data_IF_193374027701
#
_entry.id   IF_193374027701
#
_cell.length_a   1.000
_cell.length_b   1.000
_cell.length_c   1.000
_cell.angle_alpha   90.00
_cell.angle_beta   90.00
_cell.angle_gamma   90.00
#
_symmetry.space_group_name_H-M   'P 1'
#
loop_
_entity.id
_entity.type
_entity.pdbx_description
1 polymer ?
#
# COMPACT_ATOMS: atom_id res chain seq x y z
N UNK A 1 2.70 -26.11 33.95
CA UNK A 1 2.93 -26.74 32.56
C UNK A 1 3.97 -26.00 31.92
N UNK A 2 5.05 -26.49 31.00
CA UNK A 2 5.78 -26.18 30.24
C UNK A 2 4.70 -26.39 29.11
N UNK A 3 4.72 -24.83 28.45
CA UNK A 3 5.37 -24.86 26.94
C UNK A 3 5.85 -25.05 25.87
N UNK A 4 6.35 -26.48 25.73
CA UNK A 4 7.27 -26.71 25.01
C UNK A 4 7.36 -26.37 23.43
N UNK A 5 6.22 -25.55 22.75
CA UNK A 5 6.55 -25.25 21.61
C UNK A 5 5.70 -23.58 21.19
N UNK A 6 6.73 -23.11 20.84
CA UNK A 6 6.13 -21.88 20.07
C UNK A 6 5.74 -21.47 18.88
N UNK A 7 4.23 -21.23 18.62
CA UNK A 7 3.61 -21.23 17.14
C UNK A 7 3.82 -19.83 16.93
N UNK A 8 4.92 -19.31 15.64
CA UNK A 8 5.23 -18.11 15.18
C UNK A 8 3.66 -18.07 14.21
N UNK A 9 3.43 -17.20 13.81
CA UNK A 9 2.88 -16.25 12.14
C UNK A 9 3.29 -15.59 11.72
N UNK A 10 3.14 -15.35 10.77
CA UNK A 10 3.07 -14.14 9.85
C UNK A 10 2.76 -12.58 10.49
N UNK A 11 3.19 -12.00 10.33
CA UNK A 11 3.20 -10.41 10.94
C UNK A 11 1.62 -10.13 10.24
N UNK A 12 1.57 -9.91 9.14
CA UNK A 12 0.67 -9.57 8.28
C UNK A 12 -1.04 -10.27 8.86
N UNK A 13 -0.76 -11.03 9.48
CA UNK A 13 -2.10 -11.33 10.22
C UNK A 13 -2.48 -10.33 11.40
N UNK A 14 -1.64 -9.62 12.19
CA UNK A 14 -2.15 -8.33 13.15
C UNK A 14 -1.72 -7.24 12.49
N UNK A 15 -0.76 -7.02 11.75
CA UNK A 15 -0.58 -5.28 10.95
C UNK A 15 0.12 -5.99 9.85
N UNK A 16 -0.59 -6.36 8.49
CA UNK A 16 -0.27 -6.39 7.37
C UNK A 16 0.29 -4.76 6.44
N UNK A 17 0.27 -3.84 7.01
CA UNK A 17 0.85 -3.30 6.15
C UNK A 17 1.66 -1.99 7.39
N UNK A 18 2.24 -2.62 8.86
CA UNK A 18 3.18 -2.07 9.33
C UNK A 18 3.06 -0.41 9.76
N UNK A 19 2.00 -0.12 9.88
CA UNK A 19 1.26 1.30 10.32
C UNK A 19 0.89 1.28 11.80
N UNK A 20 -0.14 0.00 12.03
CA UNK A 20 -0.58 -0.16 13.15
C UNK A 20 0.57 0.13 14.34
N UNK A 21 1.66 -0.48 14.16
CA UNK A 21 3.21 -0.36 15.15
C UNK A 21 3.05 1.16 14.96
N UNK A 22 3.30 2.21 14.24
CA UNK A 22 3.80 3.05 14.18
C UNK A 22 2.85 4.58 14.80
N UNK A 23 1.36 4.09 14.62
CA UNK A 23 0.31 4.93 15.17
C UNK A 23 0.22 4.78 16.72
N UNK A 24 0.19 3.01 17.31
CA UNK A 24 0.41 2.52 18.71
C UNK A 24 1.76 3.08 19.33
N UNK A 25 2.47 3.51 18.66
CA UNK A 25 3.87 4.45 19.40
C UNK A 25 4.16 5.28 19.61
N UNK A 26 3.07 6.13 18.82
CA UNK A 26 3.13 7.26 19.09
C UNK A 26 2.19 7.57 20.19
N UNK A 27 1.20 6.65 20.17
CA UNK A 27 0.18 6.38 21.32
C UNK A 27 0.57 6.10 22.79
N UNK A 28 1.41 5.69 22.35
CA UNK A 28 2.43 5.24 23.86
C UNK A 28 3.33 5.81 24.58
N UNK A 29 4.29 6.50 23.68
CA UNK A 29 4.87 7.88 24.07
C UNK A 29 5.12 8.52 24.51
N UNK A 30 3.32 8.75 24.44
CA UNK A 30 2.68 10.31 25.01
C UNK A 30 3.16 11.40 24.47
N UNK A 31 3.88 11.41 23.32
CA UNK A 31 4.70 12.46 22.83
C UNK A 31 3.91 13.32 21.94
N UNK A 32 3.88 14.55 22.46
CA UNK A 32 3.42 15.54 22.12
C UNK A 32 3.97 15.79 20.95
N UNK A 33 3.49 15.33 19.78
CA UNK A 33 3.34 15.33 18.36
C UNK A 33 4.14 16.96 17.90
N UNK A 34 3.02 18.02 18.65
CA UNK A 34 3.22 19.25 18.54
C UNK A 34 4.88 19.74 19.37
N UNK A 35 4.97 19.29 20.50
CA UNK A 35 6.47 19.37 21.09
C UNK A 35 7.15 18.98 20.14
N UNK A 36 7.52 17.73 19.80
CA UNK A 36 8.35 16.91 18.80
C UNK A 36 8.58 18.18 17.67
N UNK A 37 7.70 18.28 16.94
CA UNK A 37 7.70 19.23 15.51
C UNK A 37 8.35 20.28 16.28
N UNK A 38 8.26 21.33 17.51
CA UNK A 38 8.60 22.48 17.47
C UNK A 38 10.20 22.54 18.17
N UNK A 39 10.71 21.04 18.50
CA UNK A 39 12.10 20.79 19.22
C UNK A 39 12.57 20.36 17.98
N UNK A 40 12.46 20.36 16.76
CA UNK A 40 12.97 19.98 15.49
C UNK A 40 12.79 20.44 14.13
N UNK A 41 13.72 20.56 13.03
CA UNK A 41 13.22 21.75 12.04
C UNK A 41 12.93 20.64 10.71
N UNK A 42 11.89 20.12 11.50
CA UNK A 42 11.47 19.34 10.28
C UNK A 42 10.05 20.31 9.30
N UNK A 43 10.69 20.41 8.15
CA UNK A 43 9.42 20.93 7.24
C UNK A 43 8.56 19.96 6.63
N UNK A 44 8.61 18.62 6.72
CA UNK A 44 7.96 17.68 6.13
C UNK A 44 7.79 16.64 6.37
N UNK A 45 6.75 15.75 6.62
CA UNK A 45 6.31 14.43 7.31
C UNK A 45 5.32 14.16 6.06
N UNK A 46 6.28 12.82 5.19
CA UNK A 46 5.60 11.69 4.19
C UNK A 46 5.47 10.58 4.84
N UNK A 47 4.09 9.91 4.43
CA UNK A 47 4.42 8.72 4.64
C UNK A 47 3.50 7.96 3.14
N UNK A 48 4.59 7.02 2.67
CA UNK A 48 4.17 6.86 1.50
C UNK A 48 3.71 5.08 2.30
N UNK A 49 2.49 4.96 1.81
CA UNK A 49 2.05 3.19 1.76
C UNK A 49 1.78 2.39 0.53
N UNK A 50 2.77 1.95 0.25
CA UNK A 50 2.50 1.12 -0.67
C UNK A 50 2.11 -0.63 -0.69
N UNK A 51 0.63 -0.68 -0.66
CA UNK A 51 0.15 -1.87 -0.69
C UNK A 51 -0.07 -2.73 -2.01
N UNK A 52 0.52 -3.62 -2.08
CA UNK A 52 0.63 -4.51 -2.88
C UNK A 52 -0.77 -5.87 -2.39
N UNK A 53 -1.95 -5.28 -2.09
CA UNK A 53 -2.43 -6.52 -1.90
C UNK A 53 -3.42 -6.77 -3.10
N UNK A 54 -2.85 -8.13 -2.77
CA UNK A 54 -3.76 -8.84 -4.29
C UNK A 54 -5.21 -9.43 -4.18
N UNK A 55 -6.58 -9.03 -4.89
CA UNK A 55 -7.83 -9.61 -4.87
C UNK A 55 -7.37 -10.68 -5.92
N UNK A 56 -7.52 -11.93 -4.85
CA UNK A 56 -7.43 -13.24 -5.68
C UNK A 56 -9.01 -13.06 -5.94
N UNK A 57 -8.98 -13.69 -6.96
CA UNK A 57 -10.76 -14.50 -7.83
C UNK A 57 -11.10 -15.29 -6.78
N UNK A 58 -11.77 -15.31 -5.77
CA UNK A 58 -12.17 -16.07 -5.00
C UNK A 58 -13.32 -17.49 -5.70
N UNK A 59 -12.26 -18.45 -5.97
CA UNK A 59 -12.74 -19.96 -6.48
C UNK A 59 -14.21 -19.97 -5.66
N UNK A 60 -14.35 -19.58 -4.93
CA UNK A 60 -15.65 -20.12 -4.16
C UNK A 60 -16.75 -19.29 -4.74
N UNK A 61 -16.73 -18.52 -5.29
CA UNK A 61 -17.89 -17.43 -5.78
C UNK A 61 -17.82 -18.08 -7.16
N UNK A 62 -17.17 -18.68 -8.17
CA UNK A 62 -17.59 -19.13 -8.96
C UNK A 62 -17.50 -20.72 -9.07
N UNK A 63 -18.08 -21.45 -8.12
CA UNK A 63 -18.82 -22.76 -8.26
C UNK A 63 -19.94 -22.75 -7.09
N UNK A 64 -20.98 -23.61 -8.00
CA UNK A 64 -22.39 -24.11 -7.09
C UNK A 64 -21.76 -24.69 -5.86
N UNK A 65 -20.69 -25.10 -5.62
CA UNK A 65 -20.20 -26.63 -4.99
C UNK A 65 -20.11 -25.54 -3.45
N UNK A 66 -20.65 -26.16 -2.60
CA UNK A 66 -20.46 -25.75 -0.70
C UNK A 66 -18.73 -25.83 -0.94
N UNK A 67 -18.43 -24.80 0.02
CA UNK A 67 -16.65 -24.57 0.14
C UNK A 67 -15.97 -25.34 1.37
N UNK A 68 -15.19 -26.05 0.91
CA UNK A 68 -14.46 -27.39 2.32
C UNK A 68 -14.03 -26.06 3.33
N UNK A 69 -13.85 -26.58 4.65
CA UNK A 69 -13.57 -26.25 5.70
C UNK A 69 -12.64 -25.26 5.43
N UNK A 70 -11.35 -25.58 5.30
CA UNK A 70 -9.91 -25.21 4.60
C UNK A 70 -10.27 -23.77 3.86
N UNK A 71 -10.98 -23.69 2.35
CA UNK A 71 -11.63 -22.78 1.99
C UNK A 71 -12.27 -21.87 2.67
N UNK A 72 -13.55 -21.92 3.54
CA UNK A 72 -14.16 -21.32 4.81
C UNK A 72 -13.10 -20.26 5.02
N UNK A 73 -12.17 -21.51 6.16
CA UNK A 73 -11.08 -20.62 6.97
C UNK A 73 -10.16 -19.63 6.30
N UNK A 74 -9.70 -20.36 4.86
CA UNK A 74 -8.99 -18.97 4.44
C UNK A 74 -10.10 -17.87 3.94
N UNK A 75 -10.55 -18.04 3.40
CA UNK A 75 -11.77 -17.06 3.29
C UNK A 75 -12.03 -15.99 4.55
N UNK A 76 -11.90 -16.26 5.59
CA UNK A 76 -12.71 -15.80 6.89
C UNK A 76 -10.92 -15.08 6.82
N UNK A 77 -9.80 -15.73 6.92
CA UNK A 77 -8.54 -15.20 7.18
C UNK A 77 -8.43 -14.21 6.34
N UNK A 78 -8.70 -14.13 5.17
CA UNK A 78 -8.11 -13.11 4.46
C UNK A 78 -9.64 -12.36 4.33
N UNK A 79 -10.43 -12.17 4.37
CA UNK A 79 -11.45 -11.04 4.98
C UNK A 79 -11.17 -10.21 6.21
N UNK A 80 -10.66 -11.45 7.07
CA UNK A 80 -10.06 -10.40 8.11
C UNK A 80 -9.00 -9.43 8.35
N UNK A 81 -7.71 -9.68 7.26
CA UNK A 81 -7.11 -9.25 7.14
C UNK A 81 -6.69 -8.01 5.81
N UNK A 82 -8.42 -8.02 5.43
CA UNK A 82 -8.30 -7.08 4.33
C UNK A 82 -9.01 -5.83 4.89
N UNK A 83 -10.17 -6.32 6.32
CA UNK A 83 -10.86 -5.15 7.00
C UNK A 83 -9.86 -4.68 7.51
N UNK A 84 -8.97 -5.41 8.28
CA UNK A 84 -7.98 -4.88 9.58
C UNK A 84 -7.00 -3.69 8.52
N UNK A 85 -6.76 -4.06 6.92
CA UNK A 85 -5.90 -2.80 6.27
C UNK A 85 -6.70 -2.30 6.14
N UNK A 86 -8.33 -2.01 5.34
CA UNK A 86 -9.15 -0.95 5.43
C UNK A 86 -9.10 0.01 6.21
N UNK A 87 -9.51 -0.76 7.72
CA UNK A 87 -9.56 0.17 8.77
C UNK A 87 -7.89 1.16 9.34
N UNK A 88 -6.91 0.46 9.49
CA UNK A 88 -5.30 1.04 9.53
C UNK A 88 -5.25 1.84 8.66
N UNK A 89 -5.43 2.28 7.46
CA UNK A 89 -5.58 2.84 6.17
C UNK A 89 -6.10 3.98 6.55
N UNK A 90 -7.50 4.00 6.90
CA UNK A 90 -8.15 5.06 7.20
C UNK A 90 -8.31 5.81 8.42
N UNK A 91 -7.66 5.11 9.31
CA UNK A 91 -6.95 5.96 10.87
C UNK A 91 -5.81 6.80 10.49
N UNK A 92 -4.72 5.95 9.70
CA UNK A 92 -3.45 6.42 8.96
C UNK A 92 -3.81 7.90 8.46
N UNK A 93 -5.08 8.01 7.84
CA UNK A 93 -5.17 9.27 7.20
C UNK A 93 -5.85 10.19 7.80
N UNK A 94 -6.67 9.68 8.58
CA UNK A 94 -7.16 10.50 9.64
C UNK A 94 -6.13 11.07 10.45
N UNK A 95 -5.67 10.64 10.79
CA UNK A 95 -4.50 10.66 11.95
C UNK A 95 -3.68 11.82 11.31
N UNK A 96 -3.03 11.71 9.83
CA UNK A 96 -2.20 12.82 8.92
C UNK A 96 -3.10 14.15 9.09
N UNK A 97 -4.24 14.16 8.95
CA UNK A 97 -5.01 15.30 8.73
C UNK A 97 -5.06 15.84 10.20
N UNK A 98 -5.32 15.06 10.84
CA UNK A 98 -5.35 15.87 12.51
C UNK A 98 -4.13 16.53 12.79
N UNK A 99 -2.86 15.74 12.44
CA UNK A 99 -1.68 16.15 12.62
C UNK A 99 -1.47 17.84 11.71
N UNK A 100 -1.94 17.81 10.55
CA UNK A 100 -1.43 19.16 9.82
C UNK A 100 -2.66 20.31 10.78
N UNK A 101 -3.93 19.60 10.80
CA UNK A 101 -4.37 20.87 11.64
C UNK A 101 -3.99 21.01 12.93
N UNK A 102 -3.64 20.35 14.08
CA UNK A 102 -2.33 20.84 14.97
C UNK A 102 -1.43 21.40 14.86
N UNK A 103 -0.73 21.22 13.66
CA UNK A 103 0.67 21.99 12.69
C UNK A 103 0.08 23.48 12.51
N UNK A 104 -1.05 23.45 11.78
CA UNK A 104 -1.67 24.97 11.82
C UNK A 104 -2.04 25.62 12.31
N UNK A 105 -2.92 25.54 13.61
CA UNK A 105 -3.13 25.66 14.72
C UNK A 105 -2.27 25.91 15.88
N UNK A 106 -1.01 25.86 15.52
CA UNK A 106 0.16 25.91 16.15
C UNK A 106 1.14 26.56 15.85
N UNK A 107 0.81 26.81 14.62
CA UNK A 107 1.67 28.30 14.12
C UNK A 107 2.90 27.32 13.11
N UNK A 108 3.28 25.99 13.35
CA UNK A 108 3.87 25.36 13.03
C UNK A 108 3.81 25.07 11.38
N UNK A 109 5.30 25.47 10.55
CA UNK A 109 5.64 25.52 8.92
C UNK A 109 5.82 23.93 9.04
N UNK A 110 4.88 23.10 9.04
CA UNK A 110 5.10 21.75 8.50
C UNK A 110 3.62 20.85 8.02
N UNK A 111 4.44 20.34 6.63
CA UNK A 111 3.45 19.50 5.67
C UNK A 111 3.35 18.36 5.99
N UNK A 112 2.04 17.57 6.00
CA UNK A 112 2.53 16.41 6.21
C UNK A 112 1.42 15.71 4.74
N UNK A 113 2.15 14.68 4.65
CA UNK A 113 1.49 14.13 3.26
C UNK A 113 1.64 12.50 3.14
N UNK A 114 0.13 11.92 3.11
CA UNK A 114 -0.22 10.48 3.20
C UNK A 114 -0.35 10.21 1.61
N UNK A 115 0.56 9.57 0.75
CA UNK A 115 0.37 8.87 -0.13
C UNK A 115 -0.28 7.32 -0.50
N UNK A 116 -0.81 7.08 -1.06
CA UNK A 116 -0.93 5.84 -1.07
C UNK A 116 -0.83 5.18 -3.04
N UNK A 117 -0.26 4.03 -2.49
CA UNK A 117 0.41 3.46 -3.86
C UNK A 117 -0.20 1.97 -3.95
N UNK A 118 -1.51 2.00 -4.92
CA UNK A 118 -1.67 0.60 -4.44
C UNK A 118 -2.72 0.18 -6.24
N UNK A 119 -2.59 -1.33 -6.55
CA UNK A 119 -3.57 -1.18 -7.87
C UNK A 119 -4.73 -0.90 -8.00
N UNK A 120 -5.30 -0.44 -7.06
CA UNK A 120 -6.63 -0.18 -7.21
C UNK A 120 -7.04 1.10 -7.68
N UNK A 121 -5.56 1.85 -7.56
CA UNK A 121 -5.44 3.57 -8.04
C UNK A 121 -4.98 3.48 -9.80
N UNK A 122 -4.75 2.38 -10.41
CA UNK A 122 -4.76 1.94 -11.39
C UNK A 122 -6.03 2.62 -12.57
N UNK A 123 -5.99 3.30 -13.55
CA UNK A 123 -6.94 3.76 -14.09
C UNK A 123 -7.75 2.45 -14.97
N UNK A 124 -6.70 1.28 -15.79
CA UNK A 124 -7.02 0.51 -16.63
C UNK A 124 -7.75 -0.86 -16.14
N UNK A 125 -8.65 -1.25 -16.22
CA UNK A 125 -8.96 -2.27 -15.82
C UNK A 125 -8.21 -3.96 -16.03
N UNK A 126 -7.71 -3.97 -17.09
CA UNK A 126 -7.06 -4.53 -17.54
C UNK A 126 -5.69 -4.81 -16.72
N UNK A 127 -5.11 -3.75 -16.37
CA UNK A 127 -3.55 -3.67 -15.40
C UNK A 127 -4.00 -4.03 -14.13
N UNK A 128 -5.38 -3.68 -13.91
CA UNK A 128 -5.52 -4.05 -12.26
C UNK A 128 -5.47 -5.59 -12.57
N UNK A 129 -6.27 -6.38 -13.27
CA UNK A 129 -6.76 -7.73 -13.75
C UNK A 129 -5.52 -8.60 -13.37
N UNK A 130 -4.17 -7.81 -14.02
CA UNK A 130 -2.97 -8.40 -14.25
C UNK A 130 -2.46 -8.31 -13.11
N UNK A 131 -1.91 -7.11 -12.28
CA UNK A 131 -1.63 -7.65 -11.56
C UNK A 131 -2.69 -8.12 -10.27
N UNK A 132 -3.37 -7.91 -10.32
CA UNK A 132 -4.03 -8.92 -9.14
C UNK A 132 -3.87 -10.65 -9.52
N UNK A 133 -3.56 -10.89 -10.93
CA UNK A 133 -3.35 -12.42 -10.76
C UNK A 133 -1.86 -12.55 -10.05
N UNK A 134 -0.49 -11.48 -9.88
CA UNK A 134 0.35 -11.92 -9.83
C UNK A 134 0.69 -13.05 -8.79
N UNK A 135 1.45 -14.06 -8.54
CA UNK A 135 1.39 -14.90 -7.47
C UNK A 135 2.25 -14.21 -6.59
N UNK A 136 2.01 -14.38 -4.99
CA UNK A 136 2.87 -14.16 -3.75
C UNK A 136 3.80 -15.06 -3.11
N UNK A 137 4.72 -14.55 -4.13
CA UNK A 137 5.83 -15.36 -4.49
C UNK A 137 7.31 -14.68 -4.45
N UNK A 138 8.66 -15.26 -4.26
CA UNK A 138 9.86 -14.47 -4.51
C UNK A 138 10.28 -15.02 -6.00
N UNK A 139 9.58 -15.97 -6.31
CA UNK A 139 10.38 -16.40 -7.56
C UNK A 139 9.09 -15.92 -9.04
N UNK A 140 8.87 -14.55 -9.00
CA UNK A 140 8.58 -13.66 -10.12
C UNK A 140 9.73 -13.94 -11.57
N UNK A 141 9.17 -13.51 -11.93
CA UNK A 141 10.03 -13.39 -13.67
C UNK A 141 10.52 -11.97 -14.06
N UNK A 142 11.58 -11.87 -14.78
CA UNK A 142 12.22 -10.49 -14.33
C UNK A 142 10.71 -9.60 -15.51
N UNK A 143 10.26 -10.03 -16.41
CA UNK A 143 9.45 -9.42 -16.51
C UNK A 143 8.41 -8.81 -15.33
N UNK A 144 7.91 -9.80 -14.91
CA UNK A 144 6.71 -9.37 -13.97
C UNK A 144 7.17 -8.29 -13.03
N UNK A 145 8.31 -8.25 -12.32
CA UNK A 145 9.76 -7.61 -11.71
C UNK A 145 9.23 -6.56 -12.55
N UNK A 146 9.86 -6.27 -13.72
CA UNK A 146 9.77 -4.69 -14.04
C UNK A 146 8.76 -3.99 -14.21
N UNK A 147 7.43 -4.78 -14.73
CA UNK A 147 6.17 -4.28 -14.87
C UNK A 147 5.61 -3.69 -13.11
N UNK A 148 5.80 -4.07 -12.01
CA UNK A 148 5.93 -3.73 -10.72
C UNK A 148 6.45 -2.94 -10.30
N UNK A 149 7.76 -2.73 -11.12
CA UNK A 149 8.29 -1.42 -10.48
C UNK A 149 7.40 -0.44 -11.51
N UNK A 150 7.40 -0.26 -12.71
CA UNK A 150 7.03 0.13 -13.62
C UNK A 150 5.65 0.70 -13.07
N UNK A 151 4.56 -0.01 -12.52
CA UNK A 151 3.11 0.34 -12.03
C UNK A 151 3.79 1.16 -10.75
N UNK A 152 4.69 0.98 -9.63
CA UNK A 152 4.77 1.60 -8.43
C UNK A 152 5.15 3.13 -8.67
N UNK A 153 6.22 3.15 -9.53
CA UNK A 153 6.88 4.53 -10.05
C UNK A 153 5.49 5.20 -10.89
N UNK A 154 4.12 4.39 -11.89
CA UNK A 154 3.32 5.31 -12.34
C UNK A 154 2.02 5.93 -11.19
N UNK A 155 2.24 5.10 -10.53
CA UNK A 155 1.08 5.28 -9.42
C UNK A 155 1.65 6.61 -7.92
N UNK A 156 2.71 6.45 -7.93
CA UNK A 156 3.08 7.40 -7.33
C UNK A 156 3.51 8.75 -7.75
N UNK A 157 3.73 8.78 -8.96
CA UNK A 157 3.84 9.99 -9.84
C UNK A 157 2.61 10.65 -10.27
N UNK A 158 1.20 9.45 -10.47
CA UNK A 158 0.20 9.50 -10.96
C UNK A 158 -0.67 10.67 -9.51
N UNK A 159 0.13 10.19 -8.37
CA UNK A 159 -0.54 10.62 -7.09
C UNK A 159 -0.66 12.39 -6.67
N UNK A 160 -1.76 12.92 -7.03
CA UNK A 160 -2.33 14.28 -6.73
C UNK A 160 -1.39 14.77 -5.13
N UNK A 161 -1.08 13.97 -4.04
CA UNK A 161 -0.32 14.52 -2.91
C UNK A 161 1.23 14.65 -3.25
N UNK A 162 1.46 13.46 -3.91
CA UNK A 162 3.00 13.91 -4.67
C UNK A 162 3.72 14.42 -5.38
N UNK A 163 2.40 14.85 -6.58
CA UNK A 163 2.75 16.15 -7.24
C UNK A 163 2.75 17.68 -6.66
N UNK A 164 1.99 17.69 -5.34
CA UNK A 164 2.02 18.72 -4.90
C UNK A 164 3.48 18.75 -3.72
N UNK A 165 3.99 18.04 -3.21
CA UNK A 165 4.95 18.06 -3.03
C UNK A 165 5.93 17.99 -3.54
N UNK A 166 6.23 17.65 -4.96
CA UNK A 166 6.97 18.44 -5.86
C UNK A 166 7.28 18.99 -6.16
N UNK A 167 5.88 20.11 -6.13
CA UNK A 167 5.88 21.57 -6.44
C UNK A 167 5.90 22.49 -5.77
N UNK A 168 5.68 21.96 -4.15
CA UNK A 168 6.68 23.02 -3.24
C UNK A 168 7.60 22.61 -2.75
N UNK A 169 8.27 21.78 -3.44
CA UNK A 169 9.95 21.50 -3.03
C UNK A 169 10.66 21.78 -4.02
N UNK A 170 10.27 22.26 -4.97
CA UNK A 170 11.49 22.29 -6.55
C UNK A 170 12.22 21.09 -6.61
N UNK A 171 11.15 19.75 -6.92
CA UNK A 171 11.49 18.75 -7.03
C UNK A 171 11.98 18.72 -8.62
N UNK A 172 13.06 17.88 -9.13
CA UNK A 172 13.22 17.77 -10.22
C UNK A 172 12.78 16.47 -10.88
N UNK A 173 12.24 16.39 -12.13
CA UNK A 173 11.56 15.47 -12.31
C UNK A 173 12.59 14.53 -13.47
N UNK A 174 12.75 13.26 -13.02
CA UNK A 174 13.21 12.28 -13.95
C UNK A 174 12.42 12.11 -14.96
N UNK A 175 12.66 11.80 -16.51
CA UNK A 175 11.75 11.21 -17.35
C UNK A 175 10.48 10.29 -16.97
N UNK A 176 9.66 10.69 -17.10
CA UNK A 176 8.93 9.39 -17.15
C UNK A 176 9.15 8.06 -17.66
N UNK A 177 8.75 6.91 -17.11
CA UNK A 177 9.28 5.56 -18.09
C UNK A 177 8.09 5.41 -18.95
N UNK A 178 8.44 4.41 -19.48
CA UNK A 178 7.37 3.89 -20.35
C UNK A 178 5.82 3.84 -20.33
N UNK A 179 4.80 4.63 -21.13
CA UNK A 179 3.63 4.63 -20.35
C UNK A 179 3.28 2.75 -20.52
N UNK A 180 2.95 2.35 -19.40
CA UNK A 180 1.92 1.15 -18.96
C UNK A 180 0.83 0.70 -20.11
N UNK A 181 1.50 -0.19 -20.89
CA UNK A 181 0.73 -0.83 -21.89
C UNK A 181 -0.81 -1.98 -21.30
N UNK A 182 -1.73 -1.43 -21.30
CA UNK A 182 -2.45 -2.74 -21.13
C UNK A 182 -2.47 -4.03 -21.81
N UNK A 183 -2.17 -4.98 -21.41
CA UNK A 183 -1.76 -6.38 -21.68
C UNK A 183 -3.04 -7.13 -22.14
N UNK A 184 -2.91 -8.02 -23.06
CA UNK A 184 -4.02 -9.35 -23.28
C UNK A 184 -3.81 -10.13 -21.97
N UNK A 185 -5.30 -10.56 -21.63
CA UNK A 185 -5.53 -11.13 -20.17
C UNK A 185 -4.67 -12.22 -20.11
N UNK A 186 -3.71 -13.10 -21.50
CA UNK A 186 -3.87 -14.41 -22.03
C UNK A 186 -2.00 -14.87 -22.01
N UNK A 187 -1.53 -13.46 -21.62
CA UNK A 187 0.23 -13.55 -22.00
C UNK A 187 0.76 -12.37 -21.39
N UNK A 188 1.17 -12.69 -20.21
CA UNK A 188 1.80 -11.14 -19.51
C UNK A 188 3.21 -10.87 -19.98
N UNK A 189 3.63 -12.46 -21.02
CA UNK A 189 4.85 -12.53 -22.08
C UNK A 189 5.22 -11.09 -23.25
N UNK A 190 3.56 -11.34 -23.52
CA UNK A 190 4.03 -10.03 -24.50
C UNK A 190 3.52 -8.66 -24.24
N UNK A 191 3.55 -8.47 -22.60
CA UNK A 191 3.47 -7.32 -22.63
C UNK A 191 4.66 -5.97 -23.12
N UNK A 192 5.62 -6.90 -22.81
CA UNK A 192 7.49 -6.30 -22.91
C UNK A 192 7.54 -6.54 -24.17
N UNK A 193 6.96 -7.22 -24.96
CA UNK A 193 7.37 -7.32 -27.02
C UNK A 193 6.84 -6.84 -27.78
N UNK A 194 6.16 -5.75 -27.05
CA UNK A 194 4.94 -4.43 -27.99
C UNK A 194 5.56 -3.26 -28.26
N UNK A 195 7.12 -3.21 -27.55
CA UNK A 195 7.64 -2.02 -27.50
C UNK A 195 9.06 -1.51 -28.30
N UNK A 196 9.08 -2.34 -29.07
CA UNK A 196 10.46 -2.12 -29.94
C UNK A 196 10.05 -1.64 -31.46
#
# INVERSE_FOLDING_TARGET
EAHPYIHLVDGGVADNLGLRTALDRNALLGTNVREWLAAKPVKTVMVILVNAEVQSAKSIDQTYQAPSIAQTAGALTDGLISQYTVETRERVRAQMQQYQQDADAAGLDVQFYFIEVDFASLDSPSLKQYFNALPTSLELSNAEIDNLIDAGRTLLRGSAQFQQFMGSHQGERVPSPKALKPCTLFSPLNCVAAGS
#
